data_IF_001790194860
#
_entry.id   IF_001790194860
#
_cell.length_a   1.000
_cell.length_b   1.000
_cell.length_c   1.000
_cell.angle_alpha   90.00
_cell.angle_beta   90.00
_cell.angle_gamma   90.00
#
_symmetry.space_group_name_H-M   'P 1'
#
loop_
_entity.id
_entity.type
_entity.pdbx_description
1 polymer ?
#
# COMPACT_ATOMS: atom_id res chain seq x y z
N UNK A 1 4.42 -38.14 47.78
CA UNK A 1 3.34 -38.43 47.27
C UNK A 1 2.90 -38.13 45.56
N UNK A 2 3.19 -38.35 44.68
CA UNK A 2 2.87 -37.84 43.11
C UNK A 2 1.86 -38.00 43.14
N UNK A 3 1.13 -36.81 42.74
CA UNK A 3 -0.53 -36.54 42.42
C UNK A 3 0.01 -36.36 40.99
N UNK A 4 -0.62 -37.62 40.67
CA UNK A 4 -0.28 -37.42 39.03
C UNK A 4 -1.84 -37.22 37.92
N UNK A 5 -2.25 -36.09 37.61
CA UNK A 5 -2.90 -35.11 37.22
C UNK A 5 -3.49 -35.96 36.01
N UNK A 6 -4.58 -36.94 36.11
CA UNK A 6 -5.62 -37.48 35.03
C UNK A 6 -5.96 -36.46 33.89
N UNK A 7 -5.59 -36.10 32.75
CA UNK A 7 -5.93 -35.32 31.44
C UNK A 7 -7.37 -36.67 31.04
N UNK A 8 -8.18 -35.94 31.55
CA UNK A 8 -9.90 -36.60 31.02
C UNK A 8 -9.66 -36.33 29.48
N UNK A 9 -9.51 -36.94 28.80
CA UNK A 9 -10.14 -37.20 27.39
C UNK A 9 -11.38 -36.63 27.46
N UNK A 10 -11.63 -35.73 26.36
CA UNK A 10 -12.87 -35.14 26.00
C UNK A 10 -14.12 -35.91 25.53
N UNK A 11 -15.29 -36.36 26.02
CA UNK A 11 -16.16 -36.96 25.83
C UNK A 11 -16.31 -36.85 24.45
N UNK A 12 -16.51 -38.36 23.13
CA UNK A 12 -16.26 -38.63 21.97
C UNK A 12 -17.70 -37.73 21.54
N UNK A 13 -17.52 -36.73 20.49
CA UNK A 13 -18.18 -36.08 19.68
C UNK A 13 -19.77 -36.96 19.37
N UNK A 14 -20.61 -36.83 19.52
CA UNK A 14 -21.88 -37.66 18.95
C UNK A 14 -21.86 -37.18 17.31
N UNK A 15 -22.00 -38.45 16.41
CA UNK A 15 -21.80 -39.00 15.31
C UNK A 15 -22.67 -38.13 14.74
N UNK A 16 -23.90 -37.75 15.00
CA UNK A 16 -24.82 -36.61 14.49
C UNK A 16 -23.70 -35.19 14.61
N UNK A 17 -23.37 -35.06 15.18
CA UNK A 17 -22.95 -33.18 15.61
C UNK A 17 -21.61 -33.62 14.36
N UNK A 18 -20.94 -34.74 13.85
CA UNK A 18 -19.55 -34.62 13.43
C UNK A 18 -20.18 -34.83 11.67
N UNK A 19 -21.51 -35.42 11.20
CA UNK A 19 -22.04 -35.95 10.00
C UNK A 19 -22.43 -34.01 9.75
N UNK A 20 -23.07 -33.52 10.37
CA UNK A 20 -23.78 -32.22 10.33
C UNK A 20 -22.26 -30.91 10.11
N UNK A 21 -21.49 -31.48 10.60
CA UNK A 21 -20.24 -30.19 10.25
C UNK A 21 -20.10 -30.53 8.92
N UNK A 22 -19.39 -31.88 8.27
CA UNK A 22 -18.73 -32.57 6.99
C UNK A 22 -20.15 -31.95 6.10
N UNK A 23 -21.21 -32.04 6.35
CA UNK A 23 -22.30 -31.73 5.48
C UNK A 23 -22.72 -30.50 5.54
N UNK A 24 -21.94 -29.26 6.20
CA UNK A 24 -21.79 -27.83 6.05
C UNK A 24 -20.72 -27.84 5.83
N UNK A 25 -19.96 -28.17 6.13
CA UNK A 25 -18.33 -28.03 4.67
C UNK A 25 -18.60 -28.06 3.69
N UNK A 26 -19.67 -29.22 3.25
CA UNK A 26 -19.15 -29.33 1.59
C UNK A 26 -20.49 -28.67 0.86
N UNK A 27 -21.43 -28.60 1.66
CA UNK A 27 -22.75 -27.69 0.98
C UNK A 27 -21.81 -26.26 0.42
N UNK A 28 -20.74 -25.82 2.12
CA UNK A 28 -20.19 -24.23 2.14
C UNK A 28 -19.47 -24.40 1.72
N UNK A 29 -18.26 -24.29 0.99
CA UNK A 29 -16.60 -24.67 0.24
C UNK A 29 -16.03 -23.36 0.83
N UNK A 30 -16.38 -22.34 0.98
CA UNK A 30 -15.41 -21.04 1.80
C UNK A 30 -15.80 -20.87 3.26
N UNK A 31 -17.25 -21.61 3.90
CA UNK A 31 -17.46 -21.37 5.12
C UNK A 31 -15.92 -22.27 5.81
N UNK A 32 -15.67 -21.10 6.82
CA UNK A 32 -14.43 -21.45 7.89
C UNK A 32 -15.04 -21.88 9.12
N UNK A 33 -14.13 -22.69 10.11
CA UNK A 33 -15.03 -23.40 11.11
C UNK A 33 -15.63 -22.74 12.12
N UNK A 34 -15.46 -21.32 12.03
CA UNK A 34 -16.12 -20.32 12.78
C UNK A 34 -16.72 -20.11 11.83
N UNK A 35 -17.44 -19.88 10.93
CA UNK A 35 -18.77 -19.65 10.55
C UNK A 35 -19.67 -21.32 10.90
N UNK A 36 -18.95 -22.27 10.73
CA UNK A 36 -19.58 -23.73 10.31
C UNK A 36 -20.05 -23.89 12.75
N UNK A 37 -19.13 -23.06 13.14
CA UNK A 37 -19.32 -23.29 14.98
C UNK A 37 -20.90 -22.13 14.65
N UNK A 38 -20.92 -20.86 14.26
CA UNK A 38 -22.03 -20.24 14.16
C UNK A 38 -23.65 -20.86 13.49
N UNK A 39 -23.66 -21.27 13.20
CA UNK A 39 -24.84 -22.42 12.46
C UNK A 39 -25.06 -22.98 13.25
N UNK A 40 -23.64 -23.59 13.92
CA UNK A 40 -24.47 -24.74 14.40
C UNK A 40 -24.81 -24.47 16.21
N UNK A 41 -24.31 -23.02 16.73
CA UNK A 41 -25.26 -22.64 17.44
C UNK A 41 -26.73 -22.01 17.38
N UNK A 42 -26.60 -21.67 16.46
CA UNK A 42 -27.91 -21.19 15.72
C UNK A 42 -28.93 -22.20 15.74
N UNK A 43 -28.14 -23.45 15.49
CA UNK A 43 -29.48 -24.57 15.13
C UNK A 43 -29.39 -25.17 16.57
N UNK A 44 -28.81 -24.97 17.57
CA UNK A 44 -29.27 -25.13 19.22
C UNK A 44 -28.44 -26.33 19.82
N UNK A 45 -26.91 -26.48 18.82
CA UNK A 45 -25.71 -27.10 19.03
C UNK A 45 -25.21 -26.86 20.12
N UNK A 46 -24.64 -27.14 21.39
CA UNK A 46 -23.37 -26.66 22.00
C UNK A 46 -21.93 -27.57 21.87
N UNK A 47 -21.09 -26.74 20.87
CA UNK A 47 -20.38 -27.62 20.48
C UNK A 47 -19.07 -26.60 20.59
N UNK A 48 -17.98 -26.55 21.39
CA UNK A 48 -16.64 -25.36 20.60
C UNK A 48 -16.44 -25.63 19.55
N UNK A 49 -15.57 -24.05 18.64
CA UNK A 49 -15.10 -23.86 17.62
C UNK A 49 -13.83 -24.44 17.49
N UNK A 50 -13.23 -25.11 18.23
CA UNK A 50 -12.00 -26.21 18.23
C UNK A 50 -12.78 -27.17 17.62
N UNK A 51 -13.41 -27.72 18.57
CA UNK A 51 -14.01 -28.95 17.71
C UNK A 51 -14.51 -29.24 16.63
N UNK A 52 -15.21 -28.03 15.87
CA UNK A 52 -15.43 -28.00 14.86
C UNK A 52 -14.19 -28.09 14.01
N UNK A 53 -13.50 -27.26 14.30
CA UNK A 53 -11.72 -27.13 13.84
C UNK A 53 -11.21 -28.54 13.83
N UNK A 54 -11.59 -29.98 14.81
CA UNK A 54 -10.72 -30.92 14.88
C UNK A 54 -11.32 -31.73 13.55
N UNK A 55 -12.66 -31.92 13.81
CA UNK A 55 -13.97 -32.60 12.76
C UNK A 55 -13.09 -32.40 11.58
N UNK A 56 -13.10 -31.26 10.99
CA UNK A 56 -12.92 -30.74 9.57
C UNK A 56 -10.90 -31.23 9.47
N UNK A 57 -10.05 -30.89 10.52
CA UNK A 57 -9.50 -31.10 9.89
C UNK A 57 -8.72 -32.66 9.92
N UNK A 58 -9.35 -33.86 10.96
CA UNK A 58 -9.30 -34.94 10.67
C UNK A 58 -10.35 -35.73 9.94
N UNK A 59 -11.08 -34.87 9.50
CA UNK A 59 -11.53 -35.07 7.65
C UNK A 59 -10.55 -34.84 6.40
N UNK A 60 -9.70 -33.89 6.36
CA UNK A 60 -8.77 -33.44 5.03
C UNK A 60 -9.61 -32.13 4.50
N UNK A 61 -10.96 -31.79 5.77
CA UNK A 61 -11.33 -30.56 4.79
C UNK A 61 -10.65 -29.18 5.29
N UNK A 62 -10.36 -28.07 4.65
CA UNK A 62 -9.49 -27.16 5.18
C UNK A 62 -10.35 -26.39 6.32
N UNK A 63 -10.04 -26.29 7.64
CA UNK A 63 -10.79 -25.79 8.47
C UNK A 63 -11.07 -24.17 8.63
N UNK A 64 -10.20 -23.27 7.19
CA UNK A 64 -10.19 -22.10 7.06
C UNK A 64 -9.85 -21.97 5.98
N UNK A 65 -10.57 -22.37 4.81
CA UNK A 65 -10.54 -22.33 3.33
C UNK A 65 -10.24 -20.70 3.32
N UNK A 66 -9.48 -20.80 2.37
CA UNK A 66 -8.98 -19.40 1.52
C UNK A 66 -10.27 -18.88 0.84
N UNK A 67 -10.33 -17.50 0.46
CA UNK A 67 -10.91 -17.10 0.08
C UNK A 67 -10.71 -17.05 -1.45
N UNK A 68 -11.69 -17.24 -2.27
CA UNK A 68 -11.24 -18.22 -3.69
C UNK A 68 -11.17 -16.45 -4.46
N UNK A 69 -10.41 -15.74 -4.02
CA UNK A 69 -9.82 -14.45 -4.87
C UNK A 69 -8.49 -13.98 -4.67
N UNK A 70 -8.06 -13.16 -5.98
CA UNK A 70 -6.67 -12.79 -5.36
C UNK A 70 -6.28 -12.17 -4.84
N UNK A 71 -5.11 -12.60 -3.98
CA UNK A 71 -5.19 -11.69 -2.74
C UNK A 71 -4.81 -10.65 -2.49
N UNK A 72 -4.77 -9.24 -2.26
CA UNK A 72 -4.19 -7.64 -2.17
C UNK A 72 -3.13 -7.59 -3.03
N UNK A 73 -1.92 -8.06 -2.74
CA UNK A 73 -0.56 -8.39 -3.04
C UNK A 73 -0.58 -8.97 -4.57
N UNK A 74 -1.55 -10.03 -5.30
CA UNK A 74 -1.62 -10.28 -6.57
C UNK A 74 -2.03 -9.42 -7.23
N UNK A 75 -3.40 -9.12 -7.05
CA UNK A 75 -4.01 -7.76 -7.37
C UNK A 75 -3.02 -6.49 -7.51
N UNK A 76 -2.73 -6.25 -6.46
CA UNK A 76 -1.75 -4.71 -6.89
C UNK A 76 -0.50 -5.31 -7.74
N UNK A 77 -0.07 -6.50 -7.88
CA UNK A 77 0.83 -6.63 -9.01
C UNK A 77 0.52 -6.83 -10.12
N UNK A 78 -0.87 -7.95 -10.43
CA UNK A 78 -1.52 -8.14 -11.48
C UNK A 78 -2.12 -6.16 -12.23
N UNK A 79 -2.58 -5.33 -11.74
CA UNK A 79 -2.61 -4.30 -11.79
C UNK A 79 -1.56 -3.10 -11.54
N UNK A 80 -0.32 -3.33 -11.48
CA UNK A 80 0.84 -2.44 -10.96
C UNK A 80 0.85 -1.31 -11.73
N UNK A 81 0.51 -1.16 -13.30
CA UNK A 81 0.45 -0.46 -13.98
C UNK A 81 -0.82 0.74 -14.48
N UNK A 82 -1.85 0.52 -13.43
CA UNK A 82 -3.50 0.75 -13.80
C UNK A 82 -3.62 1.71 -12.22
N UNK A 83 -2.22 1.68 -11.61
CA UNK A 83 -3.14 2.12 -10.08
C UNK A 83 -2.01 2.89 -9.77
N UNK A 84 -2.42 3.97 -9.56
CA UNK A 84 -1.89 5.11 -8.62
C UNK A 84 -2.21 5.05 -7.07
N UNK A 85 -1.32 5.24 -6.70
CA UNK A 85 -1.44 5.46 -5.21
C UNK A 85 -1.29 7.09 -4.23
N UNK A 86 -1.76 7.21 -3.05
CA UNK A 86 -1.89 8.86 -2.86
C UNK A 86 -1.12 8.61 -0.74
N UNK A 87 -0.64 9.16 -0.35
CA UNK A 87 -0.72 9.59 0.66
C UNK A 87 -0.30 10.89 1.23
N UNK A 88 -0.49 10.94 3.07
CA UNK A 88 0.59 12.57 3.28
C UNK A 88 1.65 11.54 4.04
N UNK A 89 2.46 12.49 4.27
CA UNK A 89 3.96 12.43 5.22
C UNK A 89 3.72 14.28 5.65
N UNK A 90 3.98 13.84 6.71
CA UNK A 90 4.72 15.58 7.46
C UNK A 90 6.28 15.86 7.52
N UNK A 91 6.29 17.02 7.79
CA UNK A 91 7.44 17.40 8.12
C UNK A 91 7.46 18.83 9.75
N UNK A 92 8.35 18.70 10.00
CA UNK A 92 8.64 19.57 11.09
C UNK A 92 9.32 20.68 10.86
N UNK A 93 9.37 22.09 10.42
CA UNK A 93 10.51 22.86 10.29
C UNK A 93 11.07 23.41 11.19
N UNK A 94 12.04 23.94 10.92
CA UNK A 94 13.21 24.54 12.42
C UNK A 94 12.14 25.14 13.38
N UNK A 95 10.98 25.73 12.93
CA UNK A 95 10.35 26.56 14.03
C UNK A 95 8.96 25.70 14.70
N UNK A 96 9.53 24.27 14.52
CA UNK A 96 8.23 23.24 15.10
C UNK A 96 6.51 23.50 15.00
N UNK A 97 6.54 24.28 13.13
CA UNK A 97 5.31 23.92 12.72
C UNK A 97 5.33 22.62 11.60
N UNK A 98 4.32 21.94 11.52
CA UNK A 98 3.72 20.88 10.94
C UNK A 98 3.30 21.16 9.54
N UNK A 99 4.10 20.67 8.70
CA UNK A 99 3.69 20.69 7.25
C UNK A 99 3.37 18.85 6.52
N UNK A 100 2.34 19.34 5.98
CA UNK A 100 1.61 18.16 4.97
C UNK A 100 1.63 18.30 3.62
N UNK A 101 2.79 17.03 3.27
CA UNK A 101 2.67 16.93 1.96
C UNK A 101 2.34 15.69 0.94
N UNK A 102 1.03 16.49 0.50
CA UNK A 102 0.12 15.09 -0.82
C UNK A 102 1.43 14.62 -1.51
N UNK A 103 1.15 13.58 -1.64
CA UNK A 103 2.01 12.75 -3.04
C UNK A 103 0.88 11.93 -3.22
N UNK A 104 1.50 11.57 -4.81
CA UNK A 104 1.10 10.19 -5.61
C UNK A 104 1.98 9.77 -5.76
N UNK A 105 1.98 8.34 -6.51
CA UNK A 105 2.82 6.97 -7.02
C UNK A 105 2.46 5.75 -7.62
N UNK A 106 2.82 6.03 -9.28
CA UNK A 106 2.49 5.00 -9.94
C UNK A 106 3.07 3.72 -9.29
N UNK A 107 2.55 2.25 -8.98
CA UNK A 107 2.47 1.26 -8.45
C UNK A 107 4.04 0.71 -9.55
N UNK A 108 3.06 0.87 -10.93
CA UNK A 108 4.37 -0.10 -11.83
C UNK A 108 5.32 0.62 -12.25
N UNK A 109 5.71 2.04 -12.27
CA UNK A 109 6.50 2.40 -12.57
C UNK A 109 7.32 3.48 -11.69
N UNK A 110 6.86 3.53 -10.45
CA UNK A 110 7.36 3.59 -9.18
C UNK A 110 7.09 5.30 -9.60
N UNK A 111 7.29 5.88 -10.38
CA UNK A 111 7.13 7.47 -10.44
C UNK A 111 6.27 8.13 -9.42
N UNK A 112 6.81 9.18 -8.71
CA UNK A 112 6.15 9.94 -7.86
C UNK A 112 6.11 11.32 -8.34
N UNK A 113 5.02 11.94 -8.17
CA UNK A 113 4.51 13.35 -8.04
C UNK A 113 4.08 14.08 -6.34
N UNK A 114 4.88 14.97 -6.40
CA UNK A 114 4.43 16.05 -5.05
C UNK A 114 3.52 16.96 -5.76
N UNK A 115 2.32 16.53 -4.62
CA UNK A 115 0.88 16.98 -5.87
C UNK A 115 1.07 18.54 -4.91
N UNK A 116 1.37 18.93 -3.32
CA UNK A 116 1.18 20.18 -2.70
C UNK A 116 1.70 19.81 -0.97
N UNK A 117 2.50 20.98 -0.91
CA UNK A 117 2.83 21.73 0.36
C UNK A 117 2.09 21.89 1.35
N UNK A 118 1.26 21.94 2.49
CA UNK A 118 0.40 22.86 3.24
C UNK A 118 0.99 22.58 4.88
N UNK A 119 0.44 23.33 5.66
CA UNK A 119 0.40 23.28 7.10
C UNK A 119 -1.26 22.93 7.29
N UNK A 120 -2.08 23.57 6.20
CA UNK A 120 -3.46 23.19 6.21
C UNK A 120 -3.95 22.38 5.51
N UNK A 121 -3.97 21.09 5.52
CA UNK A 121 -4.88 20.03 4.23
C UNK A 121 -6.12 20.09 4.95
N UNK A 122 -7.03 20.92 3.97
CA UNK A 122 -8.29 20.69 4.09
C UNK A 122 -8.72 20.03 3.03
N UNK A 123 -10.23 19.67 3.03
CA UNK A 123 -10.67 18.63 2.30
C UNK A 123 -10.81 19.45 0.64
N UNK A 124 -11.24 20.49 0.52
CA UNK A 124 -11.07 21.83 -0.76
C UNK A 124 -9.80 21.54 -0.60
N UNK A 125 -8.61 22.02 -0.39
CA UNK A 125 -7.23 21.85 -0.90
C UNK A 125 -6.78 20.52 -1.49
N UNK A 126 -7.10 19.16 -0.88
CA UNK A 126 -6.78 18.12 -1.60
C UNK A 126 -7.37 18.01 -2.62
N UNK A 127 -9.12 17.98 -2.50
CA UNK A 127 -9.55 17.98 -3.88
C UNK A 127 -8.86 18.64 -5.17
N UNK A 128 -8.25 20.09 -5.02
CA UNK A 128 -8.00 21.00 -5.87
C UNK A 128 -6.73 20.12 -6.05
N UNK A 129 -5.49 19.80 -5.51
CA UNK A 129 -4.62 19.20 -5.90
C UNK A 129 -4.82 17.98 -6.97
N UNK A 130 -6.08 17.09 -5.97
CA UNK A 130 -6.39 15.88 -7.07
C UNK A 130 -6.76 16.74 -8.88
N UNK A 131 -7.22 17.49 -8.80
CA UNK A 131 -7.79 18.16 -10.29
C UNK A 131 -6.54 18.88 -10.23
N UNK A 132 -5.54 19.56 -10.05
CA UNK A 132 -4.00 20.15 -10.47
C UNK A 132 -3.30 18.52 -11.21
N UNK A 133 -3.21 17.79 -10.39
CA UNK A 133 -2.75 16.45 -11.17
C UNK A 133 -3.31 15.80 -12.27
N UNK A 134 -4.52 15.63 -12.60
CA UNK A 134 -5.24 15.58 -13.31
C UNK A 134 -4.99 16.01 -14.68
N UNK A 135 -4.76 17.54 -14.88
CA UNK A 135 -4.48 18.39 -15.76
C UNK A 135 -3.28 18.24 -16.05
N UNK A 136 -2.42 18.15 -15.16
CA UNK A 136 -0.81 17.63 -15.22
C UNK A 136 -0.73 16.11 -16.03
N UNK A 137 -1.34 15.62 -15.79
CA UNK A 137 -1.27 14.08 -16.27
C UNK A 137 -1.81 14.38 -17.96
N UNK A 138 -2.85 14.93 -18.30
CA UNK A 138 -3.74 14.71 -19.48
C UNK A 138 -3.52 13.82 -20.31
N UNK A 139 -2.54 13.31 -21.07
CA UNK A 139 -2.66 12.20 -22.03
C UNK A 139 -1.48 10.67 -20.83
N UNK A 140 -0.92 11.34 -20.08
CA UNK A 140 -0.52 10.22 -19.22
C UNK A 140 -1.51 9.50 -17.93
N UNK A 141 -2.70 9.64 -17.95
CA UNK A 141 -3.49 9.26 -17.27
C UNK A 141 -4.60 8.04 -17.99
N UNK A 142 -4.33 8.15 -19.51
CA UNK A 142 -4.20 6.17 -20.44
C UNK A 142 -3.50 5.02 -19.83
N UNK A 143 -4.57 4.65 -19.37
CA UNK A 143 -4.55 3.24 -18.25
C UNK A 143 -4.38 3.32 -17.09
N UNK A 144 -4.68 4.46 -16.32
CA UNK A 144 -4.59 4.51 -14.56
C UNK A 144 -6.35 4.27 -14.80
N UNK A 145 -6.50 3.19 -14.12
CA UNK A 145 -8.14 2.50 -13.44
C UNK A 145 -8.32 2.84 -12.23
N UNK A 146 -7.54 3.28 -11.23
CA UNK A 146 -7.31 3.03 -9.72
C UNK A 146 -6.79 3.99 -9.09
N UNK A 147 -7.43 4.26 -8.19
CA UNK A 147 -6.68 5.16 -7.31
C UNK A 147 -6.72 4.35 -5.75
N UNK A 148 -5.40 3.93 -5.28
CA UNK A 148 -5.79 3.81 -4.26
C UNK A 148 -4.85 4.62 -3.00
N UNK A 149 -5.80 4.86 -2.04
CA UNK A 149 -5.88 5.85 -1.03
C UNK A 149 -5.85 4.85 0.49
N UNK A 150 -5.68 5.52 1.69
CA UNK A 150 -5.71 4.87 3.20
C UNK A 150 -7.02 5.58 3.34
N UNK A 151 -7.52 5.29 4.62
CA UNK A 151 -9.12 6.40 4.70
C UNK A 151 -8.82 7.35 5.94
N UNK A 152 -8.04 8.36 5.88
CA UNK A 152 -7.58 9.51 6.71
C UNK A 152 -8.65 10.24 5.95
N UNK A 153 -9.07 11.51 7.13
CA UNK A 153 -10.26 12.08 6.66
C UNK A 153 -10.42 13.15 5.74
N UNK A 154 -8.79 13.59 5.66
CA UNK A 154 -8.20 14.79 4.54
C UNK A 154 -9.04 14.29 3.19
N UNK A 155 -9.14 13.03 2.75
CA UNK A 155 -9.57 12.35 1.62
C UNK A 155 -11.03 12.32 1.88
N UNK A 156 -11.53 13.53 1.15
CA UNK A 156 -13.18 13.85 1.26
C UNK A 156 -13.94 13.14 0.10
N UNK A 157 -15.54 13.08 0.05
CA UNK A 157 -15.82 12.62 -0.86
C UNK A 157 -16.00 13.43 -2.29
N UNK A 158 -15.22 14.94 -2.09
CA UNK A 158 -15.01 15.56 -2.99
C UNK A 158 -13.89 15.27 -4.13
N UNK A 159 -12.89 14.91 -3.36
CA UNK A 159 -11.93 14.21 -3.57
C UNK A 159 -11.84 13.09 -4.39
N UNK A 160 -12.47 11.68 -4.10
CA UNK A 160 -13.03 10.85 -4.51
C UNK A 160 -13.41 11.42 -6.01
N UNK A 161 -14.71 12.09 -5.68
CA UNK A 161 -15.65 12.37 -7.20
C UNK A 161 -14.76 13.29 -8.30
N UNK A 162 -13.29 13.35 -7.87
CA UNK A 162 -13.00 14.25 -8.94
C UNK A 162 -12.12 13.15 -9.69
N UNK A 163 -11.38 12.09 -9.24
CA UNK A 163 -11.04 10.35 -9.42
C UNK A 163 -12.00 9.98 -10.45
N UNK A 164 -13.15 9.59 -9.99
CA UNK A 164 -14.33 8.30 -10.62
C UNK A 164 -14.78 9.77 -11.68
N UNK A 165 -14.81 10.77 -11.76
CA UNK A 165 -14.96 11.63 -12.68
C UNK A 165 -14.36 11.72 -14.08
N UNK A 166 -13.27 11.03 -14.07
CA UNK A 166 -12.09 10.64 -15.20
C UNK A 166 -11.85 8.75 -15.22
N UNK A 167 -13.40 8.46 -14.68
CA UNK A 167 -13.43 6.99 -14.74
C UNK A 167 -12.42 6.18 -14.76
N UNK A 168 -12.03 6.74 -13.19
CA UNK A 168 -10.74 6.56 -12.40
C UNK A 168 -11.16 5.90 -10.66
N UNK A 169 -11.48 4.26 -10.45
CA UNK A 169 -12.18 3.81 -9.34
C UNK A 169 -11.26 4.17 -8.35
N UNK A 170 -11.83 4.60 -7.13
CA UNK A 170 -11.38 4.86 -5.62
C UNK A 170 -11.65 3.22 -4.67
N UNK A 171 -9.95 2.86 -4.39
CA UNK A 171 -9.55 2.02 -3.45
C UNK A 171 -9.43 2.26 -2.29
N UNK A 172 -9.97 1.93 -0.94
CA UNK A 172 -9.64 2.07 0.21
C UNK A 172 -8.73 1.09 0.30
N UNK A 173 -7.95 1.08 1.05
CA UNK A 173 -6.94 -0.04 1.96
C UNK A 173 -7.63 -0.93 2.62
N UNK A 174 -7.93 -2.19 2.98
CA UNK A 174 -8.86 -2.92 3.55
C UNK A 174 -8.09 -2.31 5.27
N UNK A 175 -8.99 -2.61 6.26
CA UNK A 175 -9.38 -2.36 7.12
C UNK A 175 -7.85 -3.12 7.86
N UNK A 176 -7.55 -2.55 8.80
CA UNK A 176 -6.04 -3.49 9.58
C UNK A 176 -4.88 -4.50 8.78
N UNK A 177 -4.66 -3.78 7.22
CA UNK A 177 -3.74 -4.22 6.39
C UNK A 177 -2.96 -3.24 6.54
N UNK A 178 -1.69 -2.85 7.26
CA UNK A 178 -0.76 -1.58 7.29
C UNK A 178 0.03 -1.92 6.10
N UNK A 179 0.09 -2.89 5.33
CA UNK A 179 0.81 -3.17 3.95
C UNK A 179 0.25 -2.88 2.76
N UNK A 180 -1.23 -2.53 2.99
CA UNK A 180 -1.75 -2.60 1.59
C UNK A 180 -1.22 -1.05 0.48
N UNK A 181 -0.63 0.09 1.10
CA UNK A 181 -0.01 1.38 1.09
C UNK A 181 1.64 1.24 1.36
N UNK A 182 2.29 0.04 1.06
CA UNK A 182 3.64 -0.77 1.25
C UNK A 182 4.00 0.49 -0.10
N UNK A 183 3.81 0.96 -0.88
CA UNK A 183 4.68 1.78 -1.39
C UNK A 183 4.46 3.17 -1.61
N UNK A 184 3.64 3.38 -0.86
CA UNK A 184 3.52 5.24 -1.03
C UNK A 184 4.47 4.90 0.24
N UNK A 185 4.39 4.11 1.79
CA UNK A 185 5.24 3.99 3.07
C UNK A 185 6.85 3.84 2.65
N UNK A 186 6.54 3.40 1.54
CA UNK A 186 8.58 2.51 1.44
C UNK A 186 9.04 4.12 0.74
N UNK A 187 8.04 4.92 -0.26
CA UNK A 187 9.15 6.41 -0.85
C UNK A 187 8.97 7.21 0.22
N UNK A 188 8.47 7.56 1.33
CA UNK A 188 8.12 7.92 2.55
C UNK A 188 9.43 7.67 3.17
N UNK A 189 9.39 6.35 3.54
CA UNK A 189 10.77 6.11 4.31
C UNK A 189 11.99 6.12 3.50
N UNK A 190 11.99 6.49 2.21
CA UNK A 190 13.04 6.86 1.21
C UNK A 190 13.40 8.11 1.40
N UNK A 191 12.35 9.46 0.91
CA UNK A 191 12.56 10.50 1.24
C UNK A 191 12.80 11.00 2.83
N UNK A 192 12.55 10.83 3.75
CA UNK A 192 12.86 10.92 4.86
C UNK A 192 14.27 10.44 5.37
N UNK A 193 14.70 9.17 4.59
CA UNK A 193 16.38 9.42 4.77
C UNK A 193 17.35 10.20 4.22
N UNK A 194 16.64 9.88 2.92
CA UNK A 194 17.69 10.55 2.02
C UNK A 194 17.92 11.92 1.94
N UNK A 195 16.30 13.33 2.39
CA UNK A 195 16.25 14.15 1.93
C UNK A 195 16.07 15.00 3.30
N UNK A 196 14.71 14.61 3.95
CA UNK A 196 13.99 15.70 4.63
C UNK A 196 14.44 15.21 5.86
N UNK A 197 14.52 14.11 6.31
CA UNK A 197 15.68 13.83 7.97
C UNK A 197 17.26 14.64 8.02
N UNK A 198 17.51 14.95 6.88
CA UNK A 198 19.10 15.40 6.64
C UNK A 198 19.09 16.84 6.26
N UNK A 199 17.84 17.94 6.07
CA UNK A 199 17.71 19.35 6.07
C UNK A 199 17.29 19.65 7.42
N UNK A 200 17.53 21.04 7.49
CA UNK A 200 16.62 22.17 8.08
C UNK A 200 15.52 22.72 7.09
N UNK A 201 14.24 22.62 7.81
CA UNK A 201 13.23 23.06 6.77
C UNK A 201 12.79 23.98 7.36
N UNK A 202 12.41 25.50 6.61
CA UNK A 202 12.36 27.13 7.22
C UNK A 202 10.48 26.99 7.06
N UNK A 203 10.32 26.33 5.88
CA UNK A 203 8.75 26.74 5.99
C UNK A 203 8.57 26.01 4.13
N UNK A 204 7.24 25.99 4.01
CA UNK A 204 6.28 25.37 3.21
C UNK A 204 7.33 25.70 1.65
N UNK A 205 7.27 27.48 1.46
CA UNK A 205 8.05 27.21 -0.15
C UNK A 205 9.21 26.38 0.07
N UNK A 206 10.15 26.53 1.30
CA UNK A 206 11.23 26.00 1.09
C UNK A 206 10.92 24.19 0.88
N UNK A 207 10.32 23.40 1.87
CA UNK A 207 9.98 22.24 1.53
C UNK A 207 9.64 22.04 0.19
N UNK A 208 8.75 23.06 -0.35
CA UNK A 208 7.89 22.62 -1.81
C UNK A 208 9.17 22.49 -3.09
N UNK A 209 10.18 23.45 -2.57
CA UNK A 209 11.40 23.73 -3.30
C UNK A 209 12.32 22.10 -3.48
N UNK A 210 12.49 22.11 -2.17
CA UNK A 210 13.37 20.14 -1.68
C UNK A 210 12.80 19.25 -2.20
N UNK A 211 11.47 19.66 -2.21
CA UNK A 211 10.99 18.42 -2.57
C UNK A 211 11.07 18.17 -4.30
N UNK A 212 10.59 19.36 -5.09
CA UNK A 212 10.85 18.84 -6.56
C UNK A 212 12.18 19.07 -6.71
N UNK A 213 12.98 19.46 -6.42
CA UNK A 213 14.26 18.76 -6.85
C UNK A 213 15.16 17.62 -6.66
N UNK A 214 14.03 16.95 -5.42
CA UNK A 214 14.46 15.91 -4.65
C UNK A 214 13.76 14.42 -5.64
N UNK A 215 12.17 15.32 -5.83
CA UNK A 215 11.87 14.00 -7.06
C UNK A 215 12.20 14.20 -8.12
N UNK A 216 12.62 15.34 -8.79
CA UNK A 216 13.40 15.20 -10.14
C UNK A 216 14.61 13.84 -10.11
N UNK A 217 15.34 14.55 -9.36
CA UNK A 217 16.41 13.04 -8.54
C UNK A 217 15.56 11.68 -8.78
N UNK A 218 14.67 11.41 -7.60
CA UNK A 218 14.11 10.38 -7.76
C UNK A 218 13.60 9.46 -8.94
N UNK A 219 12.55 10.23 -9.79
CA UNK A 219 12.48 9.93 -10.77
C UNK A 219 12.98 10.10 -11.88
N UNK A 220 14.26 10.85 -12.13
CA UNK A 220 14.93 10.69 -13.51
C UNK A 220 15.98 10.30 -13.22
N UNK A 221 17.05 9.62 -12.08
CA UNK A 221 18.11 9.43 -11.79
C UNK A 221 18.93 8.13 -10.72
N UNK A 222 17.76 7.82 -9.81
CA UNK A 222 18.07 7.04 -8.26
C UNK A 222 17.48 5.98 -9.31
N UNK A 223 18.51 4.96 -9.15
CA UNK A 223 18.05 3.58 -9.29
C UNK A 223 17.13 2.70 -8.24
N UNK A 224 16.48 1.92 -8.75
CA UNK A 224 15.47 1.22 -7.85
C UNK A 224 15.84 0.05 -8.92
N UNK A 225 15.65 -1.12 -7.31
CA UNK A 225 16.58 -2.27 -6.91
C UNK A 225 15.27 -3.06 -7.93
N UNK A 226 14.04 -2.91 -7.76
CA UNK A 226 12.33 -3.70 -8.49
C UNK A 226 12.73 -2.89 -10.09
N UNK A 227 13.02 -2.29 -10.17
CA UNK A 227 13.04 -1.50 -12.13
C UNK A 227 14.46 -2.10 -12.54
N UNK A 228 15.05 -3.03 -12.23
CA UNK A 228 16.58 -3.19 -12.80
C UNK A 228 17.83 -2.51 -12.65
N UNK A 229 17.67 -1.52 -11.45
CA UNK A 229 18.56 -0.90 -11.22
C UNK A 229 18.45 0.80 -12.27
N UNK A 230 16.87 0.83 -12.27
CA UNK A 230 16.76 1.81 -13.61
C UNK A 230 16.31 2.86 -13.34
N UNK A 231 15.95 3.88 -12.87
CA UNK A 231 14.71 5.16 -12.24
C UNK A 231 13.79 4.87 -13.39
N UNK A 232 12.63 5.58 -12.06
CA UNK A 232 11.28 5.64 -13.04
C UNK A 232 11.37 5.79 -14.03
N UNK A 233 11.41 7.52 -14.79
CA UNK A 233 11.50 7.74 -15.92
C UNK A 233 13.15 7.23 -16.91
N UNK A 234 12.90 5.86 -17.04
CA UNK A 234 13.57 5.57 -18.21
C UNK A 234 14.20 6.51 -19.42
N UNK A 235 15.46 6.86 -19.36
CA UNK A 235 16.09 6.78 -20.40
C UNK A 235 15.62 6.41 -21.91
N UNK A 236 14.98 7.29 -22.79
CA UNK A 236 15.16 6.44 -23.74
C UNK A 236 16.27 5.44 -24.63
N UNK A 237 17.65 5.60 -24.43
CA UNK A 237 18.84 4.96 -24.49
C UNK A 237 19.23 4.23 -23.37
N UNK A 238 19.85 3.11 -23.51
CA UNK A 238 20.84 2.91 -22.58
C UNK A 238 22.15 3.24 -23.39
N UNK A 239 22.75 4.34 -22.80
CA UNK A 239 24.40 4.47 -22.86
C UNK A 239 25.17 2.95 -22.56
N UNK A 240 25.65 2.73 -23.48
CA UNK A 240 26.73 1.51 -23.12
C UNK A 240 27.76 2.33 -22.55
N UNK A 241 28.37 1.60 -21.93
CA UNK A 241 29.75 1.94 -21.22
C UNK A 241 31.00 2.48 -22.02
N UNK A 242 31.24 3.69 -21.90
CA UNK A 242 31.80 4.87 -22.41
C UNK A 242 33.04 4.91 -21.73
N UNK A 243 34.20 5.11 -22.61
CA UNK A 243 35.93 5.98 -21.85
C UNK A 243 35.36 6.90 -21.52
N UNK A 244 34.48 7.70 -21.73
CA UNK A 244 33.95 9.60 -21.43
C UNK A 244 34.95 9.71 -19.37
N UNK A 245 35.09 10.76 -19.28
CA UNK A 245 34.91 11.29 -17.87
C UNK A 245 33.37 11.09 -17.19
N UNK A 246 33.92 10.76 -15.97
CA UNK A 246 32.29 10.86 -14.87
C UNK A 246 32.26 12.28 -14.91
N UNK A 247 31.29 12.60 -14.92
CA UNK A 247 30.40 13.80 -14.26
C UNK A 247 30.01 14.20 -13.17
N UNK A 248 30.84 14.54 -12.15
CA UNK A 248 29.92 14.73 -10.88
C UNK A 248 28.30 16.02 -11.13
N UNK A 249 26.96 16.11 -10.79
CA UNK A 249 26.16 17.51 -10.20
C UNK A 249 25.63 16.92 -8.76
N UNK A 250 26.38 17.93 -8.03
CA UNK A 250 25.76 17.85 -6.92
C UNK A 250 24.10 18.69 -6.64
N UNK A 251 23.51 18.11 -6.33
CA UNK A 251 22.11 18.77 -6.34
C UNK A 251 21.48 18.63 -4.21
N UNK A 252 20.49 19.34 -4.29
CA UNK A 252 20.39 19.85 -2.32
C UNK A 252 21.42 20.46 -1.93
N UNK A 253 21.94 21.15 -2.43
CA UNK A 253 23.36 21.91 -1.52
C UNK A 253 24.04 20.87 -1.38
N UNK A 254 24.17 19.91 -2.32
CA UNK A 254 25.50 18.72 -2.09
C UNK A 254 25.13 17.24 -1.01
N UNK A 255 23.76 17.81 -0.57
CA UNK A 255 23.21 16.39 0.00
C UNK A 255 23.36 15.09 -0.95
N UNK A 256 23.11 15.41 -2.34
CA UNK A 256 23.19 13.95 -2.76
C UNK A 256 23.91 14.33 -4.17
N UNK A 257 24.77 13.79 -4.91
CA UNK A 257 25.57 13.65 -6.03
C UNK A 257 24.73 12.84 -7.10
N UNK A 258 24.65 13.55 -8.38
CA UNK A 258 24.09 12.72 -9.26
C UNK A 258 25.40 12.20 -10.47
N UNK A 259 25.97 11.46 -11.35
CA UNK A 259 26.45 10.96 -11.93
C UNK A 259 26.13 11.01 -13.67
N UNK A 260 27.06 11.41 -14.45
CA UNK A 260 26.64 11.05 -15.70
C UNK A 260 27.82 11.08 -16.50
N UNK A 261 27.75 10.28 -17.56
CA UNK A 261 29.09 10.29 -18.88
C UNK A 261 29.20 11.41 -19.33
N UNK A 262 30.34 12.07 -19.25
CA UNK A 262 30.82 13.87 -20.20
C UNK A 262 30.59 13.29 -21.52
N UNK A 263 29.32 13.80 -22.70
CA UNK A 263 29.23 13.60 -23.93
C UNK A 263 30.62 14.08 -24.58
#
# INVERSE_FOLDING_TARGET
MDVSTRQTRPPPVAKQIRELVLRLAAENPLWGHRRIHGELVGLGYQVAASTVWNILHRAGVDPAPRRSGPTWKQFLTAQAHAILACDFFTVDTVFLKRIYVLFFIQIGTRQVHVAGVTAHPTGAWVAQQARNLLMDFDRRTAGLRFLLRDRDNKFTAAFDAVFTGEGIDVLNTPPRAPRANSYAERWVGTVRRECTDRMLIAGERHLASVLNEYTAHYNGHRPHRSLSQQPPNRPAHVIGPSTGQVRRRPILGGLINEYSQAA
#
